data_IF_587359113367
#
_entry.id   IF_587359113367
#
_cell.length_a   1.000
_cell.length_b   1.000
_cell.length_c   1.000
_cell.angle_alpha   90.00
_cell.angle_beta   90.00
_cell.angle_gamma   90.00
#
_symmetry.space_group_name_H-M   'P 1'
#
loop_
_entity.id
_entity.type
_entity.pdbx_description
1 polymer ?
#
# COMPACT_ATOMS: atom_id res chain seq x y z
N UNK A 1 23.12 14.54 20.85
CA UNK A 1 21.87 15.35 20.16
C UNK A 1 21.23 13.96 19.87
N UNK A 2 19.67 14.29 19.72
CA UNK A 2 19.04 12.87 18.97
C UNK A 2 18.88 12.91 17.54
N UNK A 3 19.44 11.66 16.87
CA UNK A 3 19.53 11.26 15.60
C UNK A 3 18.27 11.55 14.62
N UNK A 4 16.68 11.88 15.65
CA UNK A 4 15.91 12.25 15.02
C UNK A 4 15.48 13.46 14.78
N UNK A 5 15.89 14.04 15.52
CA UNK A 5 14.97 15.41 16.01
C UNK A 5 14.53 16.58 15.05
N UNK A 6 15.19 16.36 13.57
CA UNK A 6 15.08 17.04 12.18
C UNK A 6 13.92 15.96 11.29
N UNK A 7 13.58 14.61 11.84
CA UNK A 7 12.68 14.09 10.97
C UNK A 7 11.08 15.58 10.70
N UNK A 8 10.28 15.33 11.76
CA UNK A 8 9.49 16.64 11.66
C UNK A 8 10.05 17.83 10.84
N UNK A 9 11.14 18.29 10.50
CA UNK A 9 11.30 19.57 10.14
C UNK A 9 11.32 19.39 8.04
N UNK A 10 12.07 17.88 8.01
CA UNK A 10 11.87 17.27 6.51
C UNK A 10 10.82 17.02 6.39
N UNK A 11 9.87 16.28 7.44
CA UNK A 11 8.83 16.13 6.69
C UNK A 11 8.23 17.57 6.17
N UNK A 12 8.02 18.68 7.18
CA UNK A 12 7.56 19.88 6.58
C UNK A 12 7.99 20.49 5.36
N UNK A 13 9.32 19.65 5.00
CA UNK A 13 9.68 20.58 3.50
C UNK A 13 8.72 20.00 2.07
N UNK A 14 8.22 18.65 2.47
CA UNK A 14 7.34 18.37 1.74
C UNK A 14 5.69 18.20 2.13
N UNK A 15 5.01 19.48 2.95
CA UNK A 15 4.65 20.18 3.30
C UNK A 15 3.26 18.22 3.87
N UNK A 16 4.23 18.11 4.71
CA UNK A 16 3.40 16.60 5.47
C UNK A 16 3.98 16.83 6.68
N UNK A 17 2.68 16.44 7.56
CA UNK A 17 3.27 16.42 9.17
C UNK A 17 3.40 15.08 9.87
N UNK A 18 4.49 15.42 10.73
CA UNK A 18 5.28 14.33 10.91
C UNK A 18 4.65 13.91 12.87
N UNK A 19 4.46 13.45 13.56
CA UNK A 19 4.84 13.10 15.07
C UNK A 19 5.82 12.54 15.38
N UNK A 20 6.94 12.72 15.42
CA UNK A 20 7.89 11.94 16.18
C UNK A 20 7.60 11.34 17.43
N UNK A 21 7.26 10.25 17.62
CA UNK A 21 6.93 9.29 18.82
C UNK A 21 8.06 9.33 19.72
N UNK A 22 8.11 9.16 21.05
CA UNK A 22 8.71 8.81 22.46
C UNK A 22 8.75 7.95 22.34
N UNK A 23 7.62 7.20 22.09
CA UNK A 23 7.29 5.74 22.94
C UNK A 23 6.70 4.69 21.88
N UNK A 24 6.80 3.42 21.53
CA UNK A 24 6.26 2.18 20.66
C UNK A 24 5.15 2.76 20.16
N UNK A 25 4.30 3.04 19.12
CA UNK A 25 3.24 2.76 18.87
C UNK A 25 2.55 1.77 19.48
N UNK A 26 2.96 0.33 18.80
CA UNK A 26 3.02 -0.95 19.59
C UNK A 26 3.38 -1.21 20.28
N UNK A 27 2.97 -1.78 21.75
CA UNK A 27 3.91 -1.59 23.11
C UNK A 27 4.26 -3.63 22.86
N UNK A 28 3.60 -4.40 22.36
CA UNK A 28 3.92 -5.54 22.12
C UNK A 28 6.11 -5.88 22.58
N UNK A 29 6.18 -7.44 22.91
CA UNK A 29 7.21 -7.10 23.11
C UNK A 29 8.70 -7.16 21.69
N UNK A 30 9.92 -6.64 22.10
CA UNK A 30 10.72 -6.01 20.99
C UNK A 30 10.07 -5.13 20.11
N UNK A 31 8.80 -4.27 20.11
CA UNK A 31 8.59 -3.04 19.30
C UNK A 31 9.46 -2.30 19.31
N UNK A 32 9.73 -1.62 20.50
CA UNK A 32 10.47 -0.70 21.51
C UNK A 32 12.24 -0.71 20.73
N UNK A 33 12.20 -1.59 20.38
CA UNK A 33 13.61 -1.47 19.10
C UNK A 33 13.91 -1.35 17.93
N UNK A 34 12.80 -1.18 17.00
CA UNK A 34 12.36 -1.50 15.87
C UNK A 34 11.36 0.03 15.53
N UNK A 35 11.67 0.46 13.93
CA UNK A 35 11.45 1.31 13.52
C UNK A 35 9.67 1.15 13.41
N UNK A 36 8.60 1.86 13.76
CA UNK A 36 7.49 2.05 13.14
C UNK A 36 6.79 2.93 12.77
N UNK A 37 5.90 3.18 11.76
CA UNK A 37 5.60 4.07 11.28
C UNK A 37 3.64 3.85 11.06
N UNK A 38 3.07 5.17 10.88
CA UNK A 38 1.77 5.16 10.60
C UNK A 38 1.01 6.04 10.16
N UNK A 39 -0.02 5.66 9.64
CA UNK A 39 -1.50 7.07 9.93
C UNK A 39 -1.72 7.42 10.78
N UNK A 40 -2.11 8.45 11.52
CA UNK A 40 -3.40 8.79 12.50
C UNK A 40 -4.57 8.46 11.71
N UNK A 41 -5.87 7.79 12.17
CA UNK A 41 -6.98 7.57 11.69
C UNK A 41 -7.85 8.96 11.78
N UNK A 42 -8.09 9.58 10.48
CA UNK A 42 -8.91 10.41 10.41
C UNK A 42 -10.10 10.77 11.14
N UNK A 43 -10.69 9.65 11.76
CA UNK A 43 -11.46 9.96 12.57
C UNK A 43 -11.61 10.55 14.09
N UNK A 44 -10.11 10.67 14.25
CA UNK A 44 -9.70 11.19 15.59
C UNK A 44 -9.05 12.13 15.54
N UNK A 45 -9.20 13.20 14.35
CA UNK A 45 -8.56 14.41 13.93
C UNK A 45 -7.66 14.28 12.63
N UNK A 46 -7.33 15.36 12.34
CA UNK A 46 -6.45 15.23 11.20
C UNK A 46 -4.86 14.56 10.72
N UNK A 47 -5.24 13.92 9.47
CA UNK A 47 -4.43 12.62 9.75
C UNK A 47 -2.82 13.11 9.45
N UNK A 48 -1.74 13.36 10.49
CA UNK A 48 -0.35 12.68 10.21
C UNK A 48 0.64 11.44 10.26
N UNK A 49 1.56 11.82 9.67
CA UNK A 49 2.36 10.15 10.10
C UNK A 49 2.65 10.70 11.35
N UNK A 50 2.95 9.73 11.60
CA UNK A 50 4.05 9.06 13.61
C UNK A 50 4.82 8.17 13.08
N UNK A 51 5.83 8.33 13.37
CA UNK A 51 7.39 7.87 13.35
C UNK A 51 7.76 7.32 14.73
N UNK A 52 7.76 6.37 15.55
CA UNK A 52 8.81 5.74 16.66
C UNK A 52 10.14 5.09 16.13
N UNK A 53 11.38 5.96 16.07
CA UNK A 53 12.34 5.70 15.31
C UNK A 53 13.23 4.05 16.13
N UNK A 54 12.93 3.74 17.09
CA UNK A 54 13.00 2.76 17.99
C UNK A 54 14.32 2.40 18.08
N UNK A 55 15.26 1.36 18.08
CA UNK A 55 16.75 1.51 18.50
C UNK A 55 17.39 2.83 18.19
N UNK A 56 18.59 3.21 19.27
CA UNK A 56 19.96 4.44 18.57
C UNK A 56 20.57 4.00 17.33
N UNK A 57 20.68 2.35 17.19
CA UNK A 57 21.29 2.22 15.62
C UNK A 57 20.70 2.01 14.48
N UNK A 58 19.47 2.14 14.59
CA UNK A 58 18.60 2.46 13.07
C UNK A 58 18.85 4.11 12.36
N UNK A 59 18.64 3.53 11.33
CA UNK A 59 19.03 4.51 10.64
C UNK A 59 17.56 5.17 9.92
N UNK A 60 17.11 5.92 9.95
CA UNK A 60 16.09 6.85 9.17
C UNK A 60 16.35 8.30 8.54
N UNK A 61 16.18 8.70 6.92
CA UNK A 61 16.20 9.54 6.24
C UNK A 61 14.91 9.81 5.52
N UNK A 62 14.54 11.36 5.29
CA UNK A 62 14.12 11.52 4.29
C UNK A 62 14.96 11.71 3.23
N UNK A 63 14.63 11.16 2.27
CA UNK A 63 15.17 11.48 1.11
C UNK A 63 14.27 12.40 0.02
N UNK A 64 14.60 13.04 -1.16
CA UNK A 64 13.44 13.84 -2.36
C UNK A 64 12.75 14.21 -1.53
N UNK A 65 12.50 15.76 -0.54
CA UNK A 65 10.98 15.78 -0.39
C UNK A 65 10.32 16.65 -1.86
N UNK A 66 9.41 16.27 -1.80
CA UNK A 66 8.82 17.37 -3.24
C UNK A 66 7.07 18.16 -2.43
N UNK A 67 7.86 19.18 -2.18
CA UNK A 67 6.45 19.96 -1.92
C UNK A 67 5.32 20.36 -2.65
N UNK A 68 5.25 20.59 -4.04
CA UNK A 68 4.13 20.10 -5.00
C UNK A 68 3.57 19.51 -5.16
N UNK A 69 4.09 18.17 -5.13
CA UNK A 69 2.94 17.01 -4.57
C UNK A 69 2.87 16.68 -3.47
N UNK A 70 3.53 17.26 -2.26
CA UNK A 70 3.15 16.38 -1.02
C UNK A 70 3.85 15.60 -0.57
N UNK A 71 5.12 14.86 -1.59
CA UNK A 71 5.79 13.34 -1.48
C UNK A 71 6.97 13.67 -0.91
N UNK A 72 7.69 12.20 0.00
CA UNK A 72 8.92 11.89 0.20
C UNK A 72 9.02 10.96 0.05
N UNK A 73 10.36 10.61 -0.07
CA UNK A 73 10.90 8.87 0.20
C UNK A 73 11.87 9.13 1.44
N UNK A 74 10.76 7.55 2.33
CA UNK A 74 11.30 7.70 3.79
C UNK A 74 12.76 6.56 3.76
N UNK A 75 13.95 6.78 3.92
CA UNK A 75 14.34 5.85 4.54
C UNK A 75 14.95 5.00 5.23
N UNK A 76 14.92 3.55 5.87
CA UNK A 76 14.97 2.94 7.08
C UNK A 76 16.11 2.24 6.49
N UNK A 77 16.96 2.26 7.77
CA UNK A 77 17.66 0.98 7.69
C UNK A 77 18.32 0.49 8.87
N UNK A 78 17.66 -0.68 9.23
CA UNK A 78 17.78 -1.31 10.64
C UNK A 78 18.18 -2.73 10.75
N UNK A 79 18.84 -3.14 11.93
CA UNK A 79 18.92 -4.64 12.16
C UNK A 79 17.87 -5.38 11.97
N UNK A 80 18.29 -7.02 11.49
CA UNK A 80 16.71 -7.75 12.18
C UNK A 80 17.19 -7.94 12.92
N UNK A 81 15.75 -7.94 13.61
CA UNK A 81 15.01 -7.92 15.04
C UNK A 81 13.98 -8.65 15.49
N UNK A 82 14.09 -9.44 16.38
CA UNK A 82 12.72 -10.02 16.80
C UNK A 82 11.63 -9.58 17.44
N UNK A 83 10.34 -9.40 16.90
CA UNK A 83 9.76 -9.05 17.72
C UNK A 83 8.20 -9.80 17.58
N UNK A 84 7.04 -9.52 18.41
CA UNK A 84 5.93 -9.70 18.72
C UNK A 84 4.44 -8.96 17.57
N UNK A 85 3.87 -9.66 17.76
CA UNK A 85 2.43 -9.15 16.57
C UNK A 85 1.10 -10.01 17.36
N UNK A 86 -0.09 -8.89 17.50
CA UNK A 86 -1.19 -9.51 18.04
C UNK A 86 -1.93 -9.69 17.09
N UNK A 87 -2.59 -11.18 16.70
CA UNK A 87 -3.36 -11.47 15.21
C UNK A 87 -4.89 -11.48 16.21
N UNK A 88 -6.04 -11.88 15.62
CA UNK A 88 -7.15 -11.93 16.00
C UNK A 88 -7.18 -14.04 15.94
N UNK A 89 -7.58 -14.25 16.84
CA UNK A 89 -7.39 -15.82 16.59
C UNK A 89 -8.60 -16.24 15.47
N UNK A 90 -9.62 -15.67 14.81
CA UNK A 90 -9.96 -15.38 13.45
C UNK A 90 -9.36 -15.42 12.28
N UNK A 91 -8.23 -15.15 12.62
CA UNK A 91 -7.36 -14.76 11.53
C UNK A 91 -6.40 -15.66 11.18
N UNK A 92 -6.04 -15.89 9.84
CA UNK A 92 -4.68 -17.00 9.87
C UNK A 92 -3.34 -16.33 10.13
N UNK A 93 -3.11 -17.14 10.32
CA UNK A 93 -1.41 -17.16 11.03
C UNK A 93 -0.58 -17.29 9.19
N UNK A 94 0.21 -16.12 9.48
CA UNK A 94 0.92 -16.37 8.36
C UNK A 94 2.08 -17.96 8.15
N UNK A 95 2.17 -18.44 6.85
CA UNK A 95 2.41 -19.55 6.77
C UNK A 95 4.11 -19.39 7.54
N UNK A 96 4.63 -20.76 8.23
CA UNK A 96 6.03 -20.47 9.02
C UNK A 96 5.77 -19.36 10.05
N UNK A 97 5.02 -18.75 10.42
CA UNK A 97 4.95 -17.88 11.85
C UNK A 97 4.80 -18.98 12.93
N UNK A 98 6.32 -18.09 13.77
CA UNK A 98 5.73 -19.18 15.27
C UNK A 98 4.69 -18.46 16.48
N UNK A 99 3.50 -19.22 16.84
CA UNK A 99 2.80 -18.58 17.94
C UNK A 99 3.55 -18.39 18.88
N UNK A 100 4.01 -18.00 19.64
CA UNK A 100 4.74 -17.27 21.07
C UNK A 100 4.05 -17.20 22.15
N UNK A 101 2.53 -16.80 22.07
CA UNK A 101 1.64 -16.88 23.09
C UNK A 101 0.25 -16.70 22.66
N UNK A 102 -0.90 -16.77 23.14
CA UNK A 102 -2.34 -17.21 22.88
C UNK A 102 -3.19 -16.10 24.34
N UNK A 103 -4.47 -15.63 23.88
CA UNK A 103 -4.99 -15.58 24.83
C UNK A 103 -6.43 -15.83 24.34
N UNK A 104 -7.60 -15.60 24.76
CA UNK A 104 -8.71 -16.12 24.83
C UNK A 104 -9.54 -16.09 23.09
N UNK A 105 -8.63 -14.48 22.88
CA UNK A 105 -9.05 -14.04 21.37
C UNK A 105 -8.02 -13.81 20.93
N UNK A 106 -6.84 -13.59 20.68
CA UNK A 106 -6.05 -13.40 20.30
C UNK A 106 -4.76 -14.37 20.24
N UNK A 107 -3.57 -14.47 18.96
CA UNK A 107 -2.79 -14.93 19.23
C UNK A 107 -1.29 -13.88 19.05
N UNK A 108 -0.40 -13.94 19.88
CA UNK A 108 1.26 -12.98 19.70
C UNK A 108 2.22 -14.41 18.58
N UNK A 109 2.21 -13.84 17.61
CA UNK A 109 2.91 -14.28 16.77
C UNK A 109 4.33 -13.59 17.08
N UNK A 110 5.27 -14.43 16.62
CA UNK A 110 6.85 -14.25 16.46
C UNK A 110 7.33 -13.54 14.73
N UNK A 111 7.84 -12.34 14.58
CA UNK A 111 8.57 -11.55 13.38
C UNK A 111 9.62 -11.15 13.60
N UNK A 112 9.95 -11.03 12.32
CA UNK A 112 11.50 -10.69 12.55
C UNK A 112 11.39 -8.95 11.64
N UNK A 113 11.86 -8.24 11.77
CA UNK A 113 12.84 -6.77 10.93
C UNK A 113 13.60 -7.45 10.19
N UNK A 114 13.51 -7.33 8.40
CA UNK A 114 14.18 -7.41 7.17
C UNK A 114 15.20 -7.38 7.26
N UNK A 115 16.09 -6.72 8.21
CA UNK A 115 17.73 -6.50 8.24
C UNK A 115 18.19 -6.10 7.08
N UNK A 116 17.15 -5.14 6.06
CA UNK A 116 17.68 -4.48 5.13
C UNK A 116 17.22 -3.40 4.94
N UNK A 117 18.34 -2.52 4.07
CA UNK A 117 17.35 -1.25 3.86
C UNK A 117 15.97 -1.36 3.08
N UNK A 118 15.20 -0.21 3.15
CA UNK A 118 14.13 -0.43 2.92
C UNK A 118 13.85 1.17 2.58
N UNK A 119 12.69 1.65 1.99
CA UNK A 119 12.41 2.70 1.04
C UNK A 119 10.82 2.92 0.96
N UNK A 120 10.63 3.85 1.58
CA UNK A 120 8.98 4.29 1.69
C UNK A 120 8.60 5.46 0.56
N UNK A 121 8.14 5.45 -0.41
CA UNK A 121 6.94 6.88 -0.48
C UNK A 121 5.73 7.16 0.74
N UNK A 122 5.91 7.98 1.47
CA UNK A 122 5.11 8.81 2.31
C UNK A 122 4.49 10.16 1.46
N UNK A 123 2.92 10.04 1.36
CA UNK A 123 2.65 11.36 0.60
C UNK A 123 1.19 11.73 1.21
N UNK A 124 0.47 12.50 0.54
CA UNK A 124 -0.47 12.90 0.21
C UNK A 124 -0.75 12.31 -0.86
N UNK A 125 -2.36 12.10 -1.16
CA UNK A 125 -3.11 11.84 -2.25
C UNK A 125 -4.65 12.52 -2.65
N UNK A 126 -4.90 12.93 -2.75
CA UNK A 126 -5.80 13.70 -2.85
C UNK A 126 -6.17 14.49 -1.24
N UNK A 127 -6.62 13.82 -0.44
CA UNK A 127 -7.04 14.33 1.26
C UNK A 127 -6.53 13.58 1.63
N UNK A 128 -6.06 12.26 1.43
CA UNK A 128 -5.52 10.94 2.28
C UNK A 128 -4.06 11.04 2.32
N UNK A 129 -3.28 10.91 3.21
CA UNK A 129 -1.78 10.10 3.21
C UNK A 129 -1.94 8.64 3.30
N UNK A 130 -1.01 8.64 2.91
CA UNK A 130 -0.65 7.19 2.30
C UNK A 130 1.46 7.00 2.49
N UNK A 131 1.48 5.51 2.80
CA UNK A 131 2.28 4.81 3.04
C UNK A 131 2.54 3.95 2.02
N UNK A 132 3.82 3.66 0.82
CA UNK A 132 3.67 2.98 0.11
C UNK A 132 5.45 2.18 0.51
N UNK A 133 5.72 0.98 0.64
CA UNK A 133 7.17 -0.02 0.38
C UNK A 133 7.35 0.30 -0.43
N UNK A 134 8.66 0.59 -1.19
CA UNK A 134 9.41 0.78 -2.80
C UNK A 134 10.13 -0.57 -2.44
N UNK A 135 9.64 -1.46 -4.60
CA UNK A 135 10.29 -2.37 -4.66
C UNK A 135 11.82 -2.73 -4.56
N UNK A 136 12.42 -1.68 -4.77
CA UNK A 136 13.64 -0.89 -4.16
C UNK A 136 14.18 0.26 -4.03
N UNK A 137 15.49 0.78 -3.80
CA UNK A 137 15.78 2.40 -3.13
C UNK A 137 15.98 3.09 -4.29
N UNK A 138 15.36 3.86 -3.71
CA UNK A 138 15.28 5.07 -5.00
C UNK A 138 15.57 6.61 -3.80
N UNK A 139 16.10 7.63 -4.36
CA UNK A 139 16.04 8.72 -3.73
C UNK A 139 15.37 9.99 -3.65
N UNK A 140 14.26 9.67 -5.16
CA UNK A 140 13.45 10.73 -5.35
C UNK A 140 11.91 10.58 -5.43
N UNK A 141 11.17 11.35 -4.88
CA UNK A 141 9.65 11.35 -5.12
C UNK A 141 9.53 10.76 -6.47
N UNK A 142 9.96 11.28 -7.48
CA UNK A 142 9.73 11.07 -8.88
C UNK A 142 10.12 9.85 -9.00
N UNK A 143 11.42 9.04 -9.11
CA UNK A 143 11.71 8.05 -9.33
C UNK A 143 10.80 6.69 -8.29
N UNK A 144 10.32 7.25 -6.48
CA UNK A 144 9.51 6.43 -6.38
C UNK A 144 8.30 5.40 -6.71
N UNK A 145 7.49 6.72 -7.53
CA UNK A 145 6.17 6.71 -8.52
C UNK A 145 6.76 6.08 -9.26
N UNK A 146 7.81 6.25 -10.21
CA UNK A 146 8.20 5.35 -11.48
C UNK A 146 8.00 4.10 -10.98
N UNK A 147 9.10 3.70 -10.25
CA UNK A 147 8.95 2.40 -9.37
C UNK A 147 7.75 1.60 -8.85
N UNK A 148 6.74 2.23 -8.15
CA UNK A 148 5.00 1.53 -7.79
C UNK A 148 4.85 1.50 -9.35
N UNK A 149 5.06 1.88 -10.19
CA UNK A 149 4.19 1.60 -11.40
C UNK A 149 4.63 0.32 -12.54
N UNK A 150 3.23 -0.43 -12.44
CA UNK A 150 3.37 -1.83 -12.69
C UNK A 150 3.82 -1.79 -14.15
N UNK A 151 4.51 -2.93 -14.85
CA UNK A 151 5.30 -2.60 -16.78
C UNK A 151 3.89 -2.95 -17.41
N UNK A 152 3.28 -3.46 -16.77
CA UNK A 152 1.83 -3.65 -17.70
C UNK A 152 1.54 -2.24 -17.59
N UNK A 153 1.82 -1.24 -17.11
CA UNK A 153 1.19 0.21 -17.43
C UNK A 153 2.61 0.89 -18.38
N UNK A 154 2.04 0.49 -19.98
CA UNK A 154 2.88 1.29 -21.04
C UNK A 154 2.85 2.74 -21.06
N UNK A 155 4.54 3.06 -21.20
CA UNK A 155 4.49 4.44 -21.09
C UNK A 155 4.09 5.22 -22.82
N UNK A 156 4.01 4.30 -23.40
CA UNK A 156 2.83 4.36 -24.83
C UNK A 156 1.90 4.91 -25.22
N UNK A 157 0.92 3.94 -23.59
CA UNK A 157 -0.11 4.70 -23.70
C UNK A 157 -0.66 7.03 -23.19
N UNK A 158 0.56 6.91 -21.93
CA UNK A 158 0.70 8.70 -22.28
C UNK A 158 1.17 8.98 -23.14
N UNK A 159 1.89 8.33 -24.26
CA UNK A 159 2.14 8.80 -25.80
C UNK A 159 1.30 8.99 -26.25
N UNK A 160 -0.05 8.43 -26.50
CA UNK A 160 -0.94 8.66 -27.15
C UNK A 160 -2.06 9.35 -26.52
N UNK A 161 -1.58 9.91 -25.37
CA UNK A 161 -2.76 10.87 -24.88
C UNK A 161 -3.68 9.62 -24.13
N UNK A 162 -3.56 8.81 -23.92
CA UNK A 162 -4.48 7.76 -23.39
C UNK A 162 -4.66 8.01 -21.71
N UNK A 163 -5.89 8.81 -21.36
CA UNK A 163 -6.08 8.78 -19.97
C UNK A 163 -5.78 7.54 -19.07
N UNK A 164 -4.88 7.44 -18.11
CA UNK A 164 -4.48 6.21 -17.05
C UNK A 164 -5.09 7.18 -16.26
N UNK A 165 -5.92 5.99 -15.37
CA UNK A 165 -6.37 6.47 -13.95
C UNK A 165 -5.72 5.69 -13.36
N UNK A 166 -5.45 6.31 -11.98
CA UNK A 166 -4.70 5.61 -10.65
C UNK A 166 -5.85 6.11 -8.93
N UNK A 167 -6.16 5.04 -8.70
CA UNK A 167 -6.74 5.62 -7.04
C UNK A 167 -5.95 4.05 -5.96
N UNK A 168 -5.19 5.04 -5.25
CA UNK A 168 -4.35 4.14 -4.53
C UNK A 168 -3.30 3.60 -5.29
N UNK A 169 -3.22 1.84 -4.83
CA UNK A 169 -3.02 1.01 -5.19
C UNK A 169 -3.48 0.87 -6.72
N UNK A 170 -4.25 0.76 -7.84
CA UNK A 170 -4.99 0.06 -8.77
C UNK A 170 -4.54 1.14 -9.64
N UNK A 171 -4.15 0.90 -10.91
CA UNK A 171 -4.07 1.69 -12.22
C UNK A 171 -5.74 1.06 -13.53
N UNK A 172 -5.68 1.87 -13.96
CA UNK A 172 -7.22 1.77 -14.49
C UNK A 172 -6.60 2.04 -16.08
N UNK A 173 -6.52 1.59 -17.12
CA UNK A 173 -6.30 1.50 -18.18
C UNK A 173 -7.11 1.18 -19.43
N UNK A 174 -7.11 1.95 -19.99
CA UNK A 174 -8.37 1.71 -21.77
C UNK A 174 -8.28 0.32 -21.86
N UNK A 175 -8.95 -0.41 -22.55
CA UNK A 175 -8.75 -1.54 -23.21
C UNK A 175 -8.24 -1.95 -24.61
N UNK A 176 -7.13 -2.60 -24.67
CA UNK A 176 -6.60 -3.07 -26.15
C UNK A 176 -8.01 -3.60 -26.52
N UNK A 177 -8.38 -3.72 -28.55
CA UNK A 177 -8.87 -4.03 -28.99
C UNK A 177 -9.45 -5.92 -28.19
N UNK A 178 -8.78 -7.06 -28.47
CA UNK A 178 -8.42 -8.03 -27.63
C UNK A 178 -9.13 -7.89 -26.22
N UNK A 179 -8.80 -7.51 -25.53
CA UNK A 179 -9.02 -6.80 -23.83
C UNK A 179 -10.70 -6.84 -23.84
N UNK A 180 -10.92 -5.49 -24.79
CA UNK A 180 -12.70 -5.28 -24.97
C UNK A 180 -13.29 -6.69 -25.60
N UNK A 181 -13.16 -7.56 -26.70
CA UNK A 181 -13.56 -8.84 -26.80
C UNK A 181 -13.83 -9.91 -26.11
N UNK A 182 -12.52 -9.51 -25.31
CA UNK A 182 -12.79 -11.02 -23.82
C UNK A 182 -13.75 -10.48 -23.09
N UNK A 183 -13.33 -8.93 -22.64
CA UNK A 183 -14.14 -8.25 -21.48
C UNK A 183 -15.73 -8.42 -21.69
N UNK A 184 -16.19 -8.32 -23.26
CA UNK A 184 -17.74 -8.52 -23.76
C UNK A 184 -18.24 -10.05 -24.05
N UNK A 185 -17.20 -10.96 -24.00
CA UNK A 185 -17.65 -12.21 -24.05
C UNK A 185 -17.79 -12.83 -22.56
N UNK A 186 -16.84 -11.97 -21.54
CA UNK A 186 -17.30 -12.41 -20.21
C UNK A 186 -18.62 -11.89 -19.59
N UNK A 187 -18.90 -11.06 -20.43
CA UNK A 187 -20.25 -10.28 -19.73
C UNK A 187 -21.29 -10.76 -20.42
N UNK A 188 -21.09 -11.50 -21.05
CA UNK A 188 -22.20 -12.02 -22.69
C UNK A 188 -22.35 -13.67 -21.96
N UNK A 189 -21.04 -13.91 -20.96
CA UNK A 189 -21.35 -15.12 -19.96
C UNK A 189 -22.07 -14.99 -18.72
N UNK A 190 -22.39 -14.43 -18.58
CA UNK A 190 -22.99 -13.60 -17.07
C UNK A 190 -22.14 -13.71 -16.32
N UNK A 191 -20.34 -13.35 -15.95
CA UNK A 191 -19.44 -13.44 -15.10
C UNK A 191 -19.14 -12.28 -14.82
N UNK A 192 -19.95 -11.45 -14.65
CA UNK A 192 -19.98 -10.09 -13.42
C UNK A 192 -20.45 -10.35 -12.54
N UNK A 193 -19.38 -9.73 -11.88
CA UNK A 193 -19.77 -9.47 -10.06
C UNK A 193 -19.68 -8.06 -10.14
N UNK A 194 -21.08 -7.72 -8.99
CA UNK A 194 -21.13 -6.58 -8.47
C UNK A 194 -20.87 -6.54 -7.77
N UNK A 195 -20.25 -4.64 -7.10
CA UNK A 195 -20.19 -4.24 -5.87
C UNK A 195 -19.24 -4.74 -4.99
N UNK A 196 -18.25 -5.50 -5.69
CA UNK A 196 -17.29 -6.20 -4.87
C UNK A 196 -15.97 -5.45 -4.82
N UNK A 197 -15.21 -5.89 -3.80
CA UNK A 197 -13.84 -5.55 -3.90
C UNK A 197 -12.89 -5.76 -4.71
N UNK A 198 -12.32 -5.26 -5.94
CA UNK A 198 -11.27 -5.67 -6.87
C UNK A 198 -10.45 -6.73 -6.74
N UNK A 199 -9.83 -6.71 -5.41
CA UNK A 199 -8.86 -7.73 -5.41
C UNK A 199 -9.31 -9.10 -4.35
N UNK A 200 -10.38 -8.84 -4.23
CA UNK A 200 -11.34 -10.27 -3.69
C UNK A 200 -11.85 -10.81 -4.67
N UNK A 201 -12.84 -9.61 -5.79
CA UNK A 201 -13.48 -10.64 -7.05
C UNK A 201 -12.06 -11.53 -7.80
N UNK A 202 -11.02 -10.74 -7.69
CA UNK A 202 -9.48 -11.22 -8.44
C UNK A 202 -8.32 -12.50 -7.69
N UNK A 203 -9.22 -12.74 -6.35
CA UNK A 203 -8.62 -13.37 -5.49
C UNK A 203 -7.03 -13.10 -4.80
N UNK A 204 -6.81 -11.96 -5.06
CA UNK A 204 -5.29 -11.33 -4.79
C UNK A 204 -5.60 -10.85 -3.17
N UNK A 205 -4.63 -11.84 -2.58
CA UNK A 205 -4.52 -12.07 -1.17
C UNK A 205 -3.92 -10.10 -0.68
N UNK A 206 -5.30 -9.41 -0.33
CA UNK A 206 -4.94 -7.50 0.48
C UNK A 206 -5.59 -7.97 1.49
N UNK A 207 -5.22 -6.73 3.03
CA UNK A 207 -5.27 -6.67 3.90
C UNK A 207 -5.86 -4.97 3.90
N UNK A 208 -6.79 -4.80 4.62
CA UNK A 208 -7.17 -3.16 4.31
C UNK A 208 -8.52 -3.21 4.20
N UNK A 209 -9.51 -2.02 3.71
CA UNK A 209 -10.48 -2.31 2.86
C UNK A 209 -10.52 -2.00 1.52
N UNK A 210 -11.05 -2.58 1.08
CA UNK A 210 -11.08 -3.07 -0.29
C UNK A 210 -11.59 -2.09 -1.15
N UNK A 211 -10.95 -1.55 -2.36
CA UNK A 211 -11.50 -0.88 -3.36
C UNK A 211 -12.71 -1.62 -4.19
N UNK A 212 -13.83 -1.04 -3.85
CA UNK A 212 -15.17 -1.92 -4.31
C UNK A 212 -16.11 -1.21 -5.58
N UNK A 213 -15.87 -1.87 -6.78
CA UNK A 213 -16.19 -1.51 -7.66
C UNK A 213 -17.48 -1.99 -8.49
N UNK A 214 -18.15 -1.51 -9.03
CA UNK A 214 -20.05 -1.39 -9.39
C UNK A 214 -19.99 -2.40 -10.19
N UNK A 215 -19.14 -3.18 -11.22
CA UNK A 215 -19.37 -3.91 -11.98
C UNK A 215 -17.11 -4.55 -12.20
N UNK A 216 -17.18 -5.71 -11.45
CA UNK A 216 -15.59 -6.75 -12.02
C UNK A 216 -15.77 -7.85 -12.84
N UNK A 217 -14.90 -7.98 -13.70
CA UNK A 217 -15.40 -9.15 -14.59
C UNK A 217 -13.42 -9.94 -14.58
N UNK A 218 -13.25 -11.00 -14.12
CA UNK A 218 -11.87 -11.29 -14.12
C UNK A 218 -11.69 -12.43 -15.09
N UNK A 219 -10.83 -12.54 -15.83
CA UNK A 219 -10.70 -13.51 -17.08
C UNK A 219 -9.62 -15.19 -16.45
N UNK A 220 -10.08 -15.77 -16.98
CA UNK A 220 -9.52 -17.13 -16.53
C UNK A 220 -8.40 -16.62 -16.91
N UNK A 221 -7.08 -17.32 -15.67
CA UNK A 221 -5.71 -17.19 -15.56
C UNK A 221 -5.18 -17.95 -17.31
N UNK A 222 -4.50 -17.18 -17.92
CA UNK A 222 -4.01 -18.24 -19.10
C UNK A 222 -2.66 -19.38 -18.81
N UNK A 223 -2.50 -19.83 -19.51
CA UNK A 223 -1.35 -21.18 -19.28
C UNK A 223 -0.21 -19.97 -19.52
N UNK A 224 0.78 -20.21 -18.05
CA UNK A 224 1.50 -19.19 -18.12
C UNK A 224 1.56 -17.72 -17.48
N UNK A 225 0.27 -17.33 -17.76
CA UNK A 225 0.10 -15.91 -17.08
C UNK A 225 -1.09 -15.96 -15.97
N UNK A 226 -1.04 -14.91 -15.68
CA UNK A 226 -2.04 -14.37 -14.89
C UNK A 226 -3.67 -14.10 -15.53
N UNK A 227 -4.48 -14.14 -14.17
CA UNK A 227 -5.57 -13.43 -14.59
C UNK A 227 -5.73 -11.71 -14.81
N UNK A 228 -6.74 -11.42 -15.93
CA UNK A 228 -6.54 -10.31 -16.49
C UNK A 228 -8.06 -9.56 -15.42
N UNK A 229 -7.72 -8.77 -14.98
CA UNK A 229 -9.51 -7.84 -14.39
C UNK A 229 -9.47 -6.66 -15.10
N UNK A 230 -11.19 -6.41 -15.34
CA UNK A 230 -11.58 -5.61 -15.70
C UNK A 230 -12.79 -4.89 -15.05
N UNK A 231 -12.52 -3.96 -14.90
CA UNK A 231 -13.68 -3.06 -13.94
C UNK A 231 -14.56 -1.49 -14.75
N UNK A 232 -15.99 -1.35 -14.52
CA UNK A 232 -16.20 -0.57 -15.07
C UNK A 232 -17.64 0.00 -13.90
N UNK A 233 -17.87 1.38 -14.23
CA UNK A 233 -18.69 1.61 -13.09
C UNK A 233 -18.16 2.78 -11.94
N UNK A 234 -18.41 3.09 -10.82
CA UNK A 234 -18.16 3.14 -9.91
C UNK A 234 -17.01 2.92 -8.93
N UNK A 235 -16.14 2.92 -8.78
CA UNK A 235 -14.29 2.45 -7.74
C UNK A 235 -14.62 3.45 -6.48
N UNK A 236 -14.97 3.22 -5.54
CA UNK A 236 -15.31 3.49 -4.22
C UNK A 236 -14.21 3.54 -3.53
N UNK A 237 -13.22 3.93 -2.76
CA UNK A 237 -12.91 3.34 -1.44
C UNK A 237 -13.04 4.69 -0.26
N UNK A 238 -12.63 4.66 0.95
CA UNK A 238 -12.81 5.62 1.82
C UNK A 238 -12.58 6.74 1.93
N UNK A 239 -11.04 6.44 1.34
CA UNK A 239 -9.69 7.29 1.36
C UNK A 239 -9.54 7.65 0.16
N UNK A 240 -10.41 7.36 -0.77
CA UNK A 240 -10.36 8.31 -2.27
C UNK A 240 -11.34 8.53 -3.17
N UNK A 241 -11.80 9.95 -3.39
CA UNK A 241 -12.94 10.38 -4.47
C UNK A 241 -13.16 9.25 -5.00
N UNK A 242 -14.58 8.90 -5.22
CA UNK A 242 -15.14 8.07 -6.22
C UNK A 242 -14.89 8.73 -7.80
N UNK A 243 -14.27 7.70 -8.22
CA UNK A 243 -13.99 7.38 -10.04
C UNK A 243 -14.92 6.80 -10.45
N UNK A 244 -15.83 7.45 -11.96
CA UNK A 244 -16.84 7.04 -12.67
C UNK A 244 -15.96 6.46 -14.39
N UNK A 245 -15.92 5.38 -14.20
CA UNK A 245 -15.21 4.69 -15.02
C UNK A 245 -16.32 4.14 -16.63
N UNK A 246 -16.83 5.13 -17.50
CA UNK A 246 -17.60 4.61 -18.19
C UNK A 246 -17.98 3.35 -19.01
N UNK A 247 -16.36 3.16 -19.45
CA UNK A 247 -16.36 1.60 -20.24
C UNK A 247 -15.62 0.74 -19.30
N UNK A 248 -15.25 -0.50 -19.57
CA UNK A 248 -14.29 -1.10 -19.16
C UNK A 248 -13.13 -0.60 -18.99
N UNK A 249 -12.30 -0.83 -17.86
CA UNK A 249 -11.08 -0.64 -18.06
C UNK A 249 -9.89 -1.55 -17.46
N UNK A 250 -8.59 -2.07 -17.53
CA UNK A 250 -8.17 -3.25 -17.57
C UNK A 250 -6.80 -2.54 -16.13
N UNK A 251 -7.62 -3.17 -14.59
CA UNK A 251 -7.06 -2.99 -13.95
C UNK A 251 -5.82 -3.96 -13.12
N UNK A 252 -4.91 -3.32 -13.00
CA UNK A 252 -3.51 -3.80 -12.74
C UNK A 252 -3.03 -3.01 -11.40
N UNK A 253 -2.76 -3.96 -10.78
CA UNK A 253 -1.84 -3.49 -9.23
C UNK A 253 -0.94 -2.48 -9.29
N UNK A 254 -0.32 -1.41 -8.49
CA UNK A 254 0.71 -1.45 -8.41
C UNK A 254 1.83 -2.10 -7.82
N UNK A 255 3.15 -1.82 -7.70
CA UNK A 255 4.28 -2.85 -7.57
C UNK A 255 4.68 -2.74 -5.87
N UNK A 256 3.97 -2.01 -4.92
CA UNK A 256 4.08 -2.11 -3.92
C UNK A 256 4.08 -3.08 -3.14
N UNK A 257 5.14 -3.68 -2.13
CA UNK A 257 5.72 -5.20 -1.27
C UNK A 257 4.19 -5.12 -0.57
N UNK A 258 3.46 -5.94 -0.67
CA UNK A 258 2.55 -6.42 0.54
C UNK A 258 3.20 -7.38 1.15
N UNK A 259 4.26 -7.60 2.06
CA UNK A 259 5.06 -8.57 2.57
C UNK A 259 4.76 -8.23 4.30
N UNK A 260 3.28 -7.94 4.14
CA UNK A 260 3.05 -7.79 5.53
C UNK A 260 2.11 -8.65 6.52
N UNK A 261 2.80 -9.28 7.54
CA UNK A 261 1.49 -10.32 8.55
C UNK A 261 1.01 -9.77 8.77
N UNK A 262 -0.10 -10.02 9.03
CA UNK A 262 -1.50 -8.95 10.09
C UNK A 262 -0.97 -8.69 11.22
N UNK A 263 -1.21 -7.14 11.26
CA UNK A 263 -0.69 -6.45 12.94
C UNK A 263 0.77 -5.65 12.93
N UNK A 264 0.96 -5.53 11.77
CA UNK A 264 2.00 -4.44 11.32
C UNK A 264 1.21 -3.56 10.87
N UNK A 265 0.90 -2.20 11.60
CA UNK A 265 0.86 -0.92 11.15
C UNK A 265 1.72 -0.19 10.64
N UNK A 266 1.41 0.14 9.31
CA UNK A 266 1.47 0.70 7.82
C UNK A 266 0.43 1.03 7.26
N UNK A 267 -0.81 1.96 7.81
CA UNK A 267 -1.96 2.09 7.27
C UNK A 267 -1.60 2.52 6.06
N UNK A 268 -2.57 2.04 5.23
CA UNK A 268 -3.41 2.88 4.14
C UNK A 268 -4.59 3.05 4.84
#
# INVERSE_FOLDING_TARGET
>A
MDLFHRLPDKFARARLDLELRKEPISRARGQDSIVQLDITDATRGPQRFRLFPGARDNRIEVLGPDSGRRQLVLFVDEPRRAFEVWISKKSRVPDGARVVRETATTRAIEQFTPGRKRHFLCGMDEQHLFIAELPYGVSSAHAARESLRAPEVPSSLKLRGERIIRQGEWFFLPLLPRERALAEHLVARRLVQRDIGIAQAARIPRAGRPHVASEVVVSPAEKGGGSVIFVRGEVRHPDHQTIVLREFHRTVPNREKFDRPEGVYWID
#
